data_IF_564576101181
#
_entry.id   IF_564576101181
#
_cell.length_a   1.000
_cell.length_b   1.000
_cell.length_c   1.000
_cell.angle_alpha   90.00
_cell.angle_beta   90.00
_cell.angle_gamma   90.00
#
_symmetry.space_group_name_H-M   'P 1'
#
loop_
_entity.id
_entity.type
_entity.pdbx_description
1 polymer ?
#
# COMPACT_ATOMS: atom_id res chain seq x y z
N UNK A 1 -9.60 -38.39 6.89
CA UNK A 1 -9.47 -37.14 7.36
C UNK A 1 -10.33 -36.31 6.93
N UNK A 2 -10.96 -35.14 7.79
CA UNK A 2 -11.56 -34.24 7.06
C UNK A 2 -10.52 -33.55 6.76
N UNK A 3 -10.80 -32.30 5.41
CA UNK A 3 -10.02 -31.90 4.18
C UNK A 3 -10.31 -30.43 4.18
N UNK A 4 -9.16 -29.52 4.22
CA UNK A 4 -9.55 -28.06 4.14
C UNK A 4 -10.15 -27.66 3.18
N UNK A 5 -10.85 -26.72 2.60
CA UNK A 5 -11.14 -26.55 1.11
C UNK A 5 -10.15 -25.74 0.55
N UNK A 6 -10.06 -26.33 -0.89
CA UNK A 6 -9.28 -26.64 -2.07
C UNK A 6 -8.45 -24.82 -1.81
N UNK A 7 -8.71 -23.67 -1.44
CA UNK A 7 -8.94 -22.36 -1.42
C UNK A 7 -7.71 -21.77 -0.72
N UNK A 8 -7.69 -23.06 0.76
CA UNK A 8 -6.67 -22.85 1.63
C UNK A 8 -5.20 -23.48 1.01
N UNK A 9 -4.99 -24.26 -0.05
CA UNK A 9 -3.91 -24.71 -0.57
C UNK A 9 -3.10 -23.28 -0.83
N UNK A 10 -3.97 -22.41 -1.60
CA UNK A 10 -3.05 -20.78 -2.46
C UNK A 10 -3.31 -19.86 -1.68
N UNK A 11 -3.63 -20.14 -0.48
CA UNK A 11 -3.25 -18.96 0.87
C UNK A 11 -1.95 -19.18 1.53
N UNK A 12 -1.11 -18.37 1.26
CA UNK A 12 0.42 -18.20 1.47
C UNK A 12 0.75 -17.49 2.89
N UNK A 13 1.25 -17.93 3.66
CA UNK A 13 2.11 -16.36 4.88
C UNK A 13 2.57 -15.28 4.29
N UNK A 14 2.63 -13.93 4.63
CA UNK A 14 2.98 -12.72 3.92
C UNK A 14 4.68 -13.03 4.25
N UNK A 15 5.21 -12.72 3.28
CA UNK A 15 6.95 -12.45 3.37
C UNK A 15 7.35 -11.64 4.30
N UNK A 16 6.63 -10.27 4.00
CA UNK A 16 6.91 -8.94 4.89
C UNK A 16 6.83 -9.73 6.33
N UNK A 17 5.57 -10.23 6.72
CA UNK A 17 5.45 -10.73 8.10
C UNK A 17 6.48 -11.43 8.80
N UNK A 18 6.81 -12.47 7.75
CA UNK A 18 7.57 -13.89 8.06
C UNK A 18 9.04 -12.83 8.54
N UNK A 19 9.46 -12.05 7.46
CA UNK A 19 10.85 -11.53 8.12
C UNK A 19 10.76 -10.60 9.45
N UNK A 20 9.67 -9.70 9.62
CA UNK A 20 9.45 -8.84 10.69
C UNK A 20 9.44 -9.44 12.09
N UNK A 21 8.43 -11.18 12.05
CA UNK A 21 9.08 -11.77 13.25
C UNK A 21 10.21 -12.37 13.36
N UNK A 22 10.75 -12.38 12.27
CA UNK A 22 12.39 -12.74 12.04
C UNK A 22 13.41 -11.59 12.95
N UNK A 23 13.24 -10.67 12.68
CA UNK A 23 13.75 -9.36 12.87
C UNK A 23 13.17 -9.22 14.47
N UNK A 24 12.28 -9.48 14.83
CA UNK A 24 11.78 -9.09 16.53
C UNK A 24 12.06 -10.45 17.31
N UNK A 25 12.08 -11.38 16.95
CA UNK A 25 12.90 -12.79 17.67
C UNK A 25 14.52 -12.44 17.69
N UNK A 26 15.50 -12.35 17.04
CA UNK A 26 16.75 -11.63 17.03
C UNK A 26 16.70 -10.55 18.02
N UNK A 27 15.94 -9.72 18.11
CA UNK A 27 15.88 -8.43 18.86
C UNK A 27 15.80 -8.92 20.49
N UNK A 28 14.89 -9.76 20.35
CA UNK A 28 13.92 -10.13 21.77
C UNK A 28 15.93 -11.19 22.25
N UNK A 29 16.19 -12.06 21.46
CA UNK A 29 17.63 -12.53 21.53
C UNK A 29 18.74 -11.93 21.84
N UNK A 30 18.28 -10.14 22.10
CA UNK A 30 19.46 -9.29 22.48
C UNK A 30 20.42 -8.87 21.40
N UNK A 31 19.91 -8.92 20.20
CA UNK A 31 20.98 -8.57 18.98
C UNK A 31 19.78 -7.33 18.66
N UNK A 32 21.14 -6.22 17.83
CA UNK A 32 20.52 -5.12 17.53
C UNK A 32 20.44 -4.83 16.50
N UNK A 33 19.08 -5.11 16.17
CA UNK A 33 18.33 -4.84 15.08
C UNK A 33 17.69 -3.45 14.66
N UNK A 34 17.76 -3.10 13.42
CA UNK A 34 16.98 -2.14 13.23
C UNK A 34 16.03 -2.72 11.74
N UNK A 35 14.96 -2.36 11.81
CA UNK A 35 14.17 -3.25 11.15
C UNK A 35 13.51 -2.05 9.96
N UNK A 36 13.52 -2.35 8.37
CA UNK A 36 13.37 -1.30 7.55
C UNK A 36 11.58 -2.14 6.99
N UNK A 37 11.39 -3.63 7.43
CA UNK A 37 10.57 -4.71 6.85
C UNK A 37 8.81 -3.94 6.93
N UNK A 38 8.75 -3.26 8.04
CA UNK A 38 7.08 -2.91 7.83
C UNK A 38 7.03 -1.79 7.99
N UNK A 39 6.27 -1.90 7.07
CA UNK A 39 5.03 -0.50 6.47
C UNK A 39 3.99 0.26 7.23
N UNK A 40 4.54 0.23 8.50
CA UNK A 40 3.44 1.06 9.55
C UNK A 40 4.18 2.36 9.88
N UNK A 41 3.22 3.92 9.51
CA UNK A 41 3.60 4.96 9.88
C UNK A 41 4.14 5.03 11.17
N UNK A 42 5.11 5.55 11.67
CA UNK A 42 5.86 5.68 12.63
C UNK A 42 4.99 7.11 13.32
N UNK A 43 3.98 7.45 14.04
CA UNK A 43 3.57 8.74 14.04
C UNK A 43 1.89 8.17 14.83
N UNK A 44 1.54 8.59 15.85
CA UNK A 44 0.19 8.48 16.52
C UNK A 44 -0.75 9.77 15.68
N UNK A 45 -2.12 9.60 15.25
CA UNK A 45 -3.12 10.79 15.21
C UNK A 45 -3.36 11.48 16.23
N UNK A 46 -3.87 12.83 16.13
CA UNK A 46 -3.88 14.04 16.49
C UNK A 46 -4.59 13.44 18.05
N UNK A 47 -4.32 14.69 19.09
CA UNK A 47 -4.89 14.22 20.65
C UNK A 47 -6.58 14.23 20.30
N UNK A 48 -7.40 14.88 19.32
CA UNK A 48 -8.48 15.11 19.13
C UNK A 48 -9.30 13.97 18.80
N UNK A 49 -8.75 13.17 17.73
CA UNK A 49 -8.96 11.38 17.71
C UNK A 49 -9.18 10.58 18.65
N UNK A 50 -8.41 10.69 20.00
CA UNK A 50 -8.29 10.07 21.14
C UNK A 50 -9.46 10.49 22.02
N UNK A 51 -9.25 11.95 21.72
CA UNK A 51 -10.53 12.38 22.94
C UNK A 51 -12.10 11.98 22.33
N UNK A 52 -12.31 12.22 20.74
CA UNK A 52 -13.89 11.51 20.29
C UNK A 52 -13.67 9.98 20.52
N UNK A 53 -12.57 9.41 20.43
CA UNK A 53 -12.50 7.64 21.09
C UNK A 53 -13.34 7.60 22.57
N UNK A 54 -12.69 8.02 23.72
CA UNK A 54 -12.75 8.37 24.69
C UNK A 54 -14.48 8.76 25.22
N UNK A 55 -14.86 10.14 24.14
CA UNK A 55 -16.22 10.10 24.43
C UNK A 55 -17.33 9.27 24.06
N UNK A 56 -16.46 8.89 22.83
CA UNK A 56 -17.91 7.31 22.19
C UNK A 56 -17.65 6.52 23.17
N UNK A 57 -16.65 5.83 23.73
CA UNK A 57 -16.59 5.00 24.95
C UNK A 57 -17.92 5.32 25.89
N UNK A 58 -17.34 6.16 26.67
CA UNK A 58 -18.46 6.41 27.59
C UNK A 58 -20.01 7.02 27.26
N UNK A 59 -20.41 6.73 26.21
CA UNK A 59 -21.96 6.37 25.30
C UNK A 59 -22.64 5.36 25.01
N UNK A 60 -21.45 4.60 24.37
CA UNK A 60 -21.32 3.16 23.48
C UNK A 60 -22.18 2.43 24.29
N UNK A 61 -23.74 2.11 23.38
CA UNK A 61 -24.53 1.33 23.91
C UNK A 61 -24.45 -0.18 23.50
N UNK A 62 -22.95 -0.88 22.91
CA UNK A 62 -22.55 -1.97 22.41
C UNK A 62 -23.56 -2.40 21.45
N UNK A 63 -24.09 -1.77 20.86
CA UNK A 63 -24.98 -2.02 19.71
C UNK A 63 -24.44 -2.13 18.36
N UNK A 64 -24.86 -2.96 17.40
CA UNK A 64 -24.37 -3.15 16.25
C UNK A 64 -25.18 -1.50 15.06
N UNK A 65 -23.42 -1.32 14.37
CA UNK A 65 -23.98 0.03 13.71
C UNK A 65 -24.46 -0.24 11.70
N UNK A 66 -24.04 0.73 11.35
CA UNK A 66 -24.62 0.49 9.96
C UNK A 66 -24.07 -0.64 9.10
N UNK A 67 -23.96 -1.29 8.85
CA UNK A 67 -23.06 -2.34 8.01
C UNK A 67 -22.46 -1.15 6.54
N UNK A 68 -22.70 -0.20 6.00
CA UNK A 68 -21.61 1.16 4.98
C UNK A 68 -20.99 1.74 5.92
N UNK A 69 -21.38 1.72 7.23
CA UNK A 69 -20.76 3.08 8.18
C UNK A 69 -21.69 3.57 8.96
N UNK A 70 -21.88 4.45 9.90
CA UNK A 70 -22.33 5.62 10.12
C UNK A 70 -22.50 6.40 9.06
N UNK A 71 -23.71 7.49 9.16
CA UNK A 71 -23.89 8.43 8.24
C UNK A 71 -23.23 9.72 8.16
N UNK A 72 -22.53 9.99 9.92
CA UNK A 72 -21.40 10.65 9.88
C UNK A 72 -20.24 10.29 9.58
N UNK A 73 -19.43 9.29 9.44
CA UNK A 73 -18.74 8.32 8.83
C UNK A 73 -18.30 8.90 7.37
N UNK A 74 -19.36 8.47 6.70
CA UNK A 74 -20.00 8.53 4.83
C UNK A 74 -19.76 9.80 4.78
N UNK A 75 -20.00 11.18 5.94
CA UNK A 75 -20.44 12.21 4.95
C UNK A 75 -18.68 12.71 5.71
N UNK A 76 -18.10 12.23 6.54
CA UNK A 76 -16.75 12.58 6.81
C UNK A 76 -15.89 12.30 5.75
N UNK A 77 -16.18 11.11 5.16
CA UNK A 77 -15.22 10.62 4.25
C UNK A 77 -15.26 11.37 2.47
N UNK A 78 -17.05 11.78 2.17
CA UNK A 78 -17.12 11.92 1.08
C UNK A 78 -16.26 13.62 1.26
N UNK A 79 -16.40 14.68 2.57
CA UNK A 79 -15.70 15.41 2.58
C UNK A 79 -14.13 15.53 2.37
N UNK A 80 -13.38 14.37 3.14
CA UNK A 80 -11.66 13.97 2.46
C UNK A 80 -11.91 13.89 1.22
N UNK A 81 -12.56 13.30 0.69
CA UNK A 81 -12.42 12.83 -1.16
C UNK A 81 -12.61 14.05 -1.83
N UNK A 82 -13.40 15.17 -1.30
CA UNK A 82 -13.96 16.10 -1.37
C UNK A 82 -12.81 17.41 -1.89
N UNK A 83 -12.05 17.47 -0.79
CA UNK A 83 -10.59 17.69 -0.52
C UNK A 83 -9.83 17.36 -1.54
N UNK A 84 -9.82 15.91 -1.97
CA UNK A 84 -8.54 15.29 -2.68
C UNK A 84 -9.06 16.09 -4.34
N UNK A 85 -10.10 16.87 -4.21
CA UNK A 85 -10.72 16.76 -5.98
C UNK A 85 -11.44 15.51 -6.23
N UNK A 86 -12.40 14.83 -5.87
CA UNK A 86 -12.85 13.35 -6.20
C UNK A 86 -14.18 14.15 -5.99
N UNK A 87 -14.92 14.78 -7.07
CA UNK A 87 -16.27 15.57 -6.89
C UNK A 87 -17.39 14.47 -7.28
N UNK A 88 -18.66 14.96 -6.43
CA UNK A 88 -19.65 14.12 -7.66
C UNK A 88 -19.88 12.95 -6.72
N UNK A 89 -19.64 12.08 -5.88
CA UNK A 89 -19.68 11.07 -5.55
C UNK A 89 -20.61 11.23 -3.95
N UNK A 90 -22.19 10.24 -3.49
CA UNK A 90 -23.00 10.93 -2.91
C UNK A 90 -22.85 9.24 -1.86
N UNK A 91 -23.51 9.50 -0.65
CA UNK A 91 -23.83 8.29 0.04
C UNK A 91 -23.99 6.89 -0.45
N UNK A 92 -24.85 6.99 -1.38
CA UNK A 92 -25.00 5.74 -2.12
C UNK A 92 -23.34 5.28 -2.87
N UNK A 93 -22.32 5.69 -2.97
CA UNK A 93 -21.09 5.28 -3.85
C UNK A 93 -20.23 5.10 -2.64
N UNK A 94 -20.45 5.22 -1.24
CA UNK A 94 -19.60 4.80 -0.16
C UNK A 94 -19.62 3.70 0.29
N UNK A 95 -18.80 3.11 0.83
CA UNK A 95 -18.76 1.60 1.76
C UNK A 95 -17.50 1.76 2.69
N UNK A 96 -17.87 1.57 3.89
CA UNK A 96 -16.64 0.96 4.87
C UNK A 96 -15.90 -0.14 4.74
N UNK A 97 -14.96 -0.59 5.84
CA UNK A 97 -14.27 -1.77 6.28
C UNK A 97 -13.43 -1.85 7.32
N UNK A 98 -13.19 -2.72 7.57
CA UNK A 98 -11.99 -3.01 8.66
C UNK A 98 -10.22 -3.10 7.79
N UNK A 99 -10.26 -1.77 7.25
CA UNK A 99 -9.12 -1.25 6.83
C UNK A 99 -8.92 -1.63 4.97
N UNK A 100 -8.41 -1.58 4.02
CA UNK A 100 -8.33 -0.89 3.13
C UNK A 100 -8.09 -2.44 2.90
N UNK A 101 -7.20 -3.57 3.31
CA UNK A 101 -7.24 -4.82 2.76
C UNK A 101 -8.40 -5.86 2.96
N UNK A 102 -9.57 -5.62 3.88
CA UNK A 102 -10.42 -6.23 4.05
C UNK A 102 -11.20 -5.58 2.78
N UNK A 103 -11.26 -4.20 2.59
CA UNK A 103 -12.35 -3.87 1.51
C UNK A 103 -11.88 -4.65 0.12
N UNK A 104 -10.57 -4.57 -0.27
CA UNK A 104 -9.91 -5.28 -1.25
C UNK A 104 -9.80 -6.61 -1.79
N UNK A 105 -10.26 -7.07 -0.10
CA UNK A 105 -10.62 -8.63 -0.32
C UNK A 105 -12.18 -8.76 -0.61
N UNK A 106 -12.84 -8.08 0.02
CA UNK A 106 -14.28 -7.69 -0.96
C UNK A 106 -14.73 -7.42 -2.09
N UNK A 107 -13.43 -6.36 -2.63
CA UNK A 107 -13.87 -5.82 -3.28
C UNK A 107 -13.29 -7.38 -5.04
N UNK A 108 -12.28 -8.04 -4.35
CA UNK A 108 -11.96 -9.19 -5.45
C UNK A 108 -13.28 -10.45 -4.80
N UNK A 109 -14.06 -10.36 -3.88
CA UNK A 109 -14.62 -11.07 -4.07
C UNK A 109 -16.66 -11.07 -4.97
N UNK A 110 -16.47 -9.70 -4.84
CA UNK A 110 -17.96 -8.92 -5.52
C UNK A 110 -17.64 -8.91 -7.30
N UNK A 111 -15.99 -8.52 -7.69
CA UNK A 111 -15.78 -8.39 -8.51
C UNK A 111 -15.18 -9.54 -9.65
N UNK A 112 -14.41 -10.52 -9.33
CA UNK A 112 -14.13 -11.47 -9.52
C UNK A 112 -14.80 -13.21 -9.32
N UNK A 113 -15.22 -13.79 -10.51
CA UNK A 113 -15.16 -15.18 -10.47
C UNK A 113 -14.18 -16.25 -10.51
N UNK A 114 -14.05 -17.38 -10.03
CA UNK A 114 -12.77 -17.86 -10.39
C UNK A 114 -12.33 -18.26 -11.82
N UNK A 115 -11.00 -18.26 -12.00
CA UNK A 115 -10.49 -18.14 -13.45
C UNK A 115 -10.69 -16.69 -14.53
N UNK A 116 -11.73 -15.73 -13.88
CA UNK A 116 -11.37 -13.95 -14.46
C UNK A 116 -9.59 -13.92 -14.21
N UNK A 117 -9.54 -13.00 -15.20
CA UNK A 117 -8.70 -12.14 -15.23
C UNK A 117 -8.31 -10.87 -14.25
N UNK A 118 -7.29 -10.79 -13.60
CA UNK A 118 -6.98 -9.51 -12.87
C UNK A 118 -5.88 -9.23 -13.32
N UNK A 119 -5.46 -7.28 -13.38
CA UNK A 119 -4.25 -7.02 -14.17
C UNK A 119 -3.71 -6.02 -13.20
N UNK A 120 -2.20 -5.97 -12.95
CA UNK A 120 -2.04 -5.11 -11.93
C UNK A 120 -0.02 -4.74 -12.28
N UNK A 121 0.39 -3.61 -12.23
CA UNK A 121 2.00 -3.51 -12.35
C UNK A 121 3.11 -4.22 -11.12
N UNK A 122 3.64 -4.59 -11.74
CA UNK A 122 4.48 -5.11 -10.77
C UNK A 122 6.22 -3.96 -10.78
N UNK A 123 6.62 -3.71 -9.68
CA UNK A 123 6.70 -3.70 -8.22
C UNK A 123 5.13 -3.83 -7.56
N UNK A 124 4.41 -4.49 -6.99
CA UNK A 124 3.16 -5.03 -6.42
C UNK A 124 3.05 -4.75 -4.85
N UNK A 125 2.01 -4.39 -4.07
CA UNK A 125 2.25 -5.19 -2.23
C UNK A 125 1.52 -6.40 -2.40
N UNK A 126 2.18 -7.06 -1.71
CA UNK A 126 1.93 -8.66 -1.83
C UNK A 126 0.58 -9.20 -1.44
N UNK A 127 0.08 -8.34 -0.94
CA UNK A 127 -1.55 -8.89 -0.47
C UNK A 127 -2.13 -8.47 -2.07
N UNK A 128 -1.68 -8.17 -3.32
CA UNK A 128 -2.50 -8.17 -4.25
C UNK A 128 -2.57 -9.39 -5.08
N UNK A 129 -1.53 -10.59 -5.17
CA UNK A 129 -1.37 -11.13 -5.15
C UNK A 129 -2.01 -12.38 -4.38
N UNK A 130 -1.96 -12.54 -3.31
CA UNK A 130 -2.17 -13.54 -1.94
C UNK A 130 -3.60 -13.26 -2.01
N UNK A 131 -4.28 -12.19 -2.58
CA UNK A 131 -6.38 -11.99 -2.32
C UNK A 131 -6.61 -12.77 -4.02
N UNK A 132 -5.60 -12.20 -4.95
CA UNK A 132 -6.34 -12.78 -6.09
C UNK A 132 -5.85 -14.53 -6.43
N UNK A 133 -5.09 -14.60 -5.61
CA UNK A 133 -5.22 -16.55 -5.72
C UNK A 133 -5.95 -16.66 -4.70
N UNK A 134 -6.30 -16.49 -3.86
CA UNK A 134 -7.26 -16.99 -2.53
C UNK A 134 -8.65 -17.08 -3.68
N UNK A 135 -8.74 -15.96 -4.14
CA UNK A 135 -10.56 -16.25 -4.90
C UNK A 135 -10.17 -16.64 -6.33
N UNK A 136 -9.02 -17.51 -6.57
CA UNK A 136 -8.68 -17.81 -7.92
C UNK A 136 -8.82 -17.57 -9.35
N UNK A 137 -8.36 -16.07 -9.41
CA UNK A 137 -8.34 -15.19 -10.27
C UNK A 137 -7.11 -16.09 -10.94
N UNK A 138 -6.89 -15.53 -12.70
CA UNK A 138 -6.16 -15.54 -13.16
C UNK A 138 -4.65 -14.30 -12.77
N UNK A 139 -3.79 -14.58 -12.41
CA UNK A 139 -3.00 -13.08 -12.74
C UNK A 139 -2.88 -12.97 -13.88
N UNK A 140 -2.94 -11.72 -14.28
CA UNK A 140 -1.33 -10.94 -15.03
C UNK A 140 -1.12 -9.70 -14.89
N UNK A 141 0.54 -10.19 -14.53
CA UNK A 141 1.81 -9.38 -14.12
C UNK A 141 1.96 -8.10 -15.03
N UNK A 142 2.06 -6.84 -14.97
CA UNK A 142 2.76 -6.07 -16.08
C UNK A 142 4.00 -5.47 -15.11
N UNK A 143 4.94 -6.05 -15.95
CA UNK A 143 6.21 -6.18 -15.65
C UNK A 143 6.85 -4.41 -15.43
N UNK A 144 7.45 -3.16 -14.73
CA UNK A 144 7.56 -2.49 -14.66
C UNK A 144 9.05 -2.02 -14.37
N UNK A 145 10.05 -2.04 -14.75
CA UNK A 145 11.71 -2.13 -14.23
C UNK A 145 12.04 -0.51 -13.77
N UNK A 146 12.93 -1.48 -13.15
CA UNK A 146 13.91 0.37 -12.94
C UNK A 146 14.04 1.21 -13.78
N UNK A 147 14.63 0.71 -15.16
CA UNK A 147 14.98 1.43 -16.39
C UNK A 147 13.62 2.45 -16.60
N UNK A 148 12.51 1.99 -16.43
CA UNK A 148 11.46 2.87 -16.53
C UNK A 148 10.52 3.46 -15.01
N UNK A 149 11.56 3.37 -14.02
CA UNK A 149 11.19 4.41 -13.00
C UNK A 149 10.10 3.31 -12.44
N UNK A 150 9.99 1.91 -12.13
CA UNK A 150 8.97 1.25 -11.84
C UNK A 150 7.37 1.50 -12.15
N UNK A 151 7.30 2.02 -13.31
CA UNK A 151 6.21 3.11 -13.64
C UNK A 151 5.75 2.66 -14.99
N UNK A 152 4.10 1.86 -14.77
CA UNK A 152 3.52 1.47 -15.91
C UNK A 152 3.76 2.32 -17.38
N UNK A 153 3.57 1.82 -18.78
CA UNK A 153 3.71 2.62 -19.96
C UNK A 153 2.20 2.41 -20.20
N UNK A 154 1.47 3.33 -21.04
CA UNK A 154 0.67 3.57 -21.86
C UNK A 154 0.42 2.08 -22.67
N UNK A 155 1.27 2.01 -23.62
CA UNK A 155 1.77 0.18 -24.45
C UNK A 155 1.40 -0.89 -23.35
N UNK A 156 2.11 -0.84 -22.20
CA UNK A 156 2.02 -1.88 -21.39
C UNK A 156 0.62 -2.00 -21.27
N UNK A 157 0.27 -1.01 -20.42
CA UNK A 157 -1.71 -0.91 -20.27
C UNK A 157 -2.45 -1.38 -21.53
N UNK A 158 -2.66 -0.79 -22.35
CA UNK A 158 -2.79 -1.16 -23.87
C UNK A 158 -2.84 -2.35 -23.87
N UNK A 159 -1.94 -3.24 -24.07
CA UNK A 159 -1.73 -4.83 -24.15
C UNK A 159 -2.38 -5.45 -23.20
N UNK A 160 -2.15 -5.16 -21.92
CA UNK A 160 -3.15 -5.89 -20.63
C UNK A 160 -4.09 -5.64 -21.09
N UNK A 161 -4.69 -4.58 -21.32
CA UNK A 161 -6.87 -4.83 -21.22
C UNK A 161 -7.20 -4.96 -22.44
N UNK A 162 -6.32 -4.98 -23.71
CA UNK A 162 -6.83 -5.63 -25.06
C UNK A 162 -7.11 -7.10 -24.63
N UNK A 163 -6.06 -7.72 -23.81
CA UNK A 163 -6.63 -9.23 -22.95
C UNK A 163 -8.40 -9.20 -22.51
N UNK A 164 -8.60 -8.01 -22.20
CA UNK A 164 -10.06 -7.89 -21.54
C UNK A 164 -9.97 -8.65 -20.16
N UNK A 165 -8.86 -8.32 -18.88
CA UNK A 165 -9.32 -8.36 -17.48
C UNK A 165 -10.63 -7.96 -16.89
N UNK A 166 -10.82 -9.00 -16.16
CA UNK A 166 -11.98 -8.23 -15.20
C UNK A 166 -11.75 -7.14 -14.62
N UNK A 167 -10.58 -6.78 -13.71
CA UNK A 167 -9.93 -6.36 -12.63
C UNK A 167 -8.74 -5.31 -13.32
N UNK A 168 -8.81 -4.33 -13.36
CA UNK A 168 -7.12 -3.88 -13.21
C UNK A 168 -6.85 -2.98 -12.43
N UNK A 169 -6.10 -3.36 -11.60
CA UNK A 169 -5.63 -2.67 -10.14
C UNK A 169 -4.57 -1.84 -10.31
N UNK A 170 -3.96 -0.58 -9.72
CA UNK A 170 -3.69 0.44 -9.51
C UNK A 170 -2.98 1.19 -8.54
N UNK A 171 -2.18 1.11 -7.90
CA UNK A 171 -1.54 1.62 -6.72
C UNK A 171 -0.74 3.31 -6.71
N UNK A 172 -1.39 4.10 -6.30
CA UNK A 172 -1.00 5.90 -6.35
C UNK A 172 -0.85 6.24 -5.55
N UNK A 173 -0.13 7.09 -4.69
CA UNK A 173 1.65 6.43 -4.62
C UNK A 173 2.15 4.84 -4.52
N UNK A 174 2.87 4.70 -5.03
CA UNK A 174 2.94 3.59 -4.75
C UNK A 174 3.78 2.55 -3.33
N UNK A 175 3.52 1.40 -3.54
CA UNK A 175 4.29 0.34 -2.16
C UNK A 175 4.67 -0.92 -3.18
N UNK A 176 5.57 -1.27 -3.72
CA UNK A 176 7.09 -0.60 -2.67
C UNK A 176 7.82 0.28 -3.28
N UNK A 177 7.18 0.77 -4.43
CA UNK A 177 8.47 1.85 -4.60
C UNK A 177 8.86 3.30 -4.51
N UNK A 178 7.77 4.25 -3.75
CA UNK A 178 7.53 5.66 -3.62
C UNK A 178 7.18 6.63 -4.75
N UNK A 179 6.44 5.56 -5.76
CA UNK A 179 6.89 6.46 -6.90
C UNK A 179 5.47 6.95 -7.31
N UNK A 180 5.45 8.11 -7.50
CA UNK A 180 4.47 9.16 -7.95
C UNK A 180 3.79 9.29 -9.41
N UNK A 181 2.66 9.15 -10.13
CA UNK A 181 2.50 9.09 -11.71
C UNK A 181 2.20 10.34 -11.07
N UNK A 182 2.38 11.22 -12.60
CA UNK A 182 2.36 12.79 -12.84
C UNK A 182 0.52 13.10 -13.52
N UNK A 183 0.60 14.24 -13.50
CA UNK A 183 -0.84 14.27 -14.30
C UNK A 183 -0.64 14.14 -15.58
N UNK A 184 0.37 14.19 -16.50
CA UNK A 184 0.26 13.83 -17.70
C UNK A 184 0.39 12.35 -17.96
N UNK A 185 1.27 11.34 -16.97
CA UNK A 185 1.54 10.31 -17.10
C UNK A 185 -0.51 9.47 -16.69
N UNK A 186 -0.86 10.24 -15.45
CA UNK A 186 -2.58 9.51 -15.50
C UNK A 186 -3.07 9.87 -16.19
N UNK A 187 -3.25 10.76 -17.31
CA UNK A 187 -3.76 11.49 -18.35
C UNK A 187 -3.62 10.10 -19.62
N UNK A 188 -2.45 9.88 -19.58
CA UNK A 188 -1.94 9.04 -21.22
C UNK A 188 -2.77 8.07 -20.46
N UNK A 189 -2.46 7.29 -19.21
CA UNK A 189 -3.10 6.11 -18.97
C UNK A 189 -4.61 5.84 -18.96
N UNK A 190 -5.29 6.69 -18.35
CA UNK A 190 -6.78 7.34 -18.35
C UNK A 190 -7.37 7.02 -19.92
N UNK A 191 -6.34 7.86 -20.77
CA UNK A 191 -7.13 7.51 -22.72
C UNK A 191 -7.11 6.01 -22.70
N UNK A 192 -5.92 5.25 -22.42
CA UNK A 192 -6.29 3.58 -22.49
C UNK A 192 -6.91 2.87 -22.05
N UNK A 193 -7.59 3.47 -20.55
CA UNK A 193 -8.31 3.18 -20.01
C UNK A 193 -9.50 3.01 -20.63
N UNK A 194 -10.07 4.38 -21.37
CA UNK A 194 -11.10 4.69 -21.97
C UNK A 194 -11.62 4.09 -23.05
N UNK A 195 -10.37 3.28 -23.54
CA UNK A 195 -10.85 2.51 -24.87
C UNK A 195 -11.57 1.26 -24.85
N UNK A 196 -11.57 0.99 -22.56
CA UNK A 196 -11.79 -0.83 -22.33
C UNK A 196 -12.93 -0.72 -21.60
N UNK A 197 -14.32 -0.82 -21.37
CA UNK A 197 -15.05 -0.61 -20.91
C UNK A 197 -15.51 -1.40 -19.58
N UNK A 198 -15.26 -2.36 -20.27
CA UNK A 198 -15.98 -3.44 -19.63
C UNK A 198 -14.74 -3.99 -18.62
N UNK A 199 -13.79 -2.96 -17.78
CA UNK A 199 -12.69 -3.51 -17.43
C UNK A 199 -13.10 -2.67 -16.23
N UNK A 200 -13.40 -3.34 -14.72
CA UNK A 200 -13.17 -2.75 -13.48
C UNK A 200 -11.82 -1.81 -13.15
N UNK A 201 -11.90 -0.77 -12.20
CA UNK A 201 -10.72 -0.06 -12.26
C UNK A 201 -10.38 0.29 -10.69
N UNK A 202 -9.73 -0.71 -9.77
CA UNK A 202 -9.54 -0.36 -8.68
C UNK A 202 -8.29 0.48 -8.40
N UNK A 203 -8.51 1.81 -7.81
CA UNK A 203 -7.26 3.26 -7.44
C UNK A 203 -7.05 2.39 -5.98
N UNK A 204 -5.96 1.61 -5.18
CA UNK A 204 -5.96 2.06 -4.15
C UNK A 204 -4.68 2.91 -3.54
N UNK A 205 -5.13 4.18 -3.09
CA UNK A 205 -4.63 5.49 -3.10
C UNK A 205 -4.27 5.66 -1.31
N UNK A 206 -4.31 4.66 -0.74
CA UNK A 206 -3.96 4.92 0.72
C UNK A 206 -2.69 5.59 1.02
N UNK A 207 -1.77 5.99 -0.11
CA UNK A 207 -0.69 7.59 0.45
C UNK A 207 -1.07 8.91 -0.21
N UNK A 208 -2.32 8.94 -0.78
CA UNK A 208 -2.85 10.25 -1.89
C UNK A 208 -2.20 11.53 -0.99
N UNK A 209 -2.13 11.58 0.31
CA UNK A 209 -1.94 12.52 1.26
C UNK A 209 0.06 12.34 1.24
N UNK A 210 0.60 11.37 1.18
CA UNK A 210 1.81 11.28 1.04
C UNK A 210 2.92 11.57 -0.24
N UNK A 211 2.39 12.91 -0.83
CA UNK A 211 2.86 13.23 -1.80
C UNK A 211 4.63 14.40 -1.78
N UNK A 212 5.43 14.33 -2.04
CA UNK A 212 6.53 15.13 -1.68
C UNK A 212 6.86 15.75 -3.32
N UNK A 213 7.77 17.09 -2.96
CA UNK A 213 8.06 17.33 -4.34
C UNK A 213 7.14 18.29 -5.32
N UNK A 214 6.22 18.47 -4.50
CA UNK A 214 5.11 19.35 -5.59
C UNK A 214 4.07 18.58 -6.74
N UNK A 215 4.93 17.49 -6.74
CA UNK A 215 4.18 16.45 -7.88
C UNK A 215 2.94 16.35 -7.75
N UNK A 216 2.07 16.44 -6.64
CA UNK A 216 0.56 16.42 -6.71
C UNK A 216 0.04 14.57 -6.87
N UNK A 217 -0.85 14.60 -6.00
CA UNK A 217 -2.04 13.51 -6.51
C UNK A 217 -2.64 13.54 -7.42
N UNK A 218 -2.43 12.44 -8.51
CA UNK A 218 -3.82 12.45 -9.32
C UNK A 218 -4.25 10.97 -9.43
N UNK A 219 -5.44 11.19 -9.61
CA UNK A 219 -6.32 9.60 -9.71
C UNK A 219 -7.10 10.08 -11.58
N UNK A 220 -7.54 8.39 -11.54
CA UNK A 220 -7.92 8.68 -13.18
C UNK A 220 -9.32 9.69 -13.22
N UNK A 221 -10.08 9.58 -12.18
CA UNK A 221 -11.37 10.78 -12.29
C UNK A 221 -11.03 12.04 -12.18
N UNK A 222 -10.19 12.22 -11.66
CA UNK A 222 -9.15 14.28 -11.87
C UNK A 222 -9.15 14.54 -13.13
N UNK A 223 -8.86 13.33 -14.75
CA UNK A 223 -8.37 13.65 -15.77
C UNK A 223 -9.59 13.11 -16.22
N UNK A 224 -10.16 12.39 -16.24
CA UNK A 224 -11.36 11.76 -16.84
C UNK A 224 -12.54 11.48 -15.68
N UNK A 225 -13.13 12.19 -15.46
CA UNK A 225 -14.49 12.29 -14.58
C UNK A 225 -15.34 11.28 -15.53
N UNK A 226 -15.58 11.11 -16.39
CA UNK A 226 -16.35 9.94 -16.84
C UNK A 226 -16.13 8.33 -16.59
N UNK A 227 -14.80 8.40 -16.21
CA UNK A 227 -14.50 7.10 -15.68
C UNK A 227 -14.67 6.91 -14.03
N UNK A 228 -15.37 7.62 -13.41
CA UNK A 228 -16.38 7.75 -12.05
C UNK A 228 -17.12 6.32 -12.64
N UNK A 229 -18.10 6.30 -13.19
CA UNK A 229 -18.65 4.60 -13.23
C UNK A 229 -18.16 3.60 -13.57
N UNK A 230 -17.03 3.49 -13.10
CA UNK A 230 -16.01 2.01 -13.18
C UNK A 230 -14.72 1.94 -12.15
N UNK A 231 -14.33 3.45 -11.89
CA UNK A 231 -13.25 3.73 -11.48
C UNK A 231 -14.05 3.04 -9.33
N UNK A 232 -13.22 2.61 -9.05
CA UNK A 232 -13.28 2.45 -7.30
C UNK A 232 -12.59 3.04 -6.74
N UNK A 233 -12.39 4.20 -6.29
CA UNK A 233 -10.99 4.65 -5.43
C UNK A 233 -10.74 3.85 -4.14
N UNK A 234 -9.95 3.60 -3.45
CA UNK A 234 -9.74 2.82 -1.94
C UNK A 234 -9.14 3.72 -1.31
N UNK A 235 -9.35 4.00 -0.07
CA UNK A 235 -8.87 4.64 0.97
C UNK A 235 -8.60 3.86 2.20
N UNK A 236 -7.87 4.36 3.26
CA UNK A 236 -8.25 4.33 5.18
C UNK A 236 -7.27 5.07 5.69
N UNK A 237 -7.83 5.33 6.99
CA UNK A 237 -6.97 6.36 7.79
C UNK A 237 -5.26 5.03 8.77
N UNK A 238 -5.29 4.37 7.93
CA UNK A 238 -3.72 3.65 8.11
C UNK A 238 -2.59 4.80 7.84
N UNK A 239 -2.42 4.89 6.89
CA UNK A 239 -1.65 5.98 6.49
C UNK A 239 -1.11 7.08 6.91
N UNK A 240 -2.07 7.85 6.15
CA UNK A 240 -2.61 9.20 6.51
C UNK A 240 -2.38 9.94 7.89
N UNK A 241 -3.27 9.15 8.28
CA UNK A 241 -3.27 9.15 10.01
C UNK A 241 -2.93 8.66 11.08
N UNK A 242 -1.86 7.56 10.96
CA UNK A 242 -0.96 6.67 11.55
C UNK A 242 -1.96 6.20 12.77
N UNK A 243 -2.92 5.34 11.49
CA UNK A 243 -4.15 4.44 12.38
C UNK A 243 -3.86 3.23 12.07
N UNK A 244 -2.94 2.17 11.60
CA UNK A 244 -2.85 0.95 10.84
C UNK A 244 -4.01 0.39 12.16
N UNK A 245 -3.71 0.28 13.40
CA UNK A 245 -4.50 -0.80 14.10
C UNK A 245 -5.77 -0.68 14.52
N UNK A 246 -6.13 1.20 14.55
CA UNK A 246 -8.00 1.28 14.57
C UNK A 246 -8.55 -0.01 12.99
N UNK A 247 -8.43 0.14 12.31
CA UNK A 247 -8.97 -0.68 11.35
C UNK A 247 -9.89 -0.37 10.59
N UNK A 248 -9.74 1.34 9.88
CA UNK A 248 -10.86 1.93 8.99
C UNK A 248 -10.21 1.77 7.46
N UNK A 249 -11.11 1.81 6.96
CA UNK A 249 -10.95 1.95 5.43
C UNK A 249 -12.28 2.28 4.61
N UNK A 250 -11.80 2.60 3.17
CA UNK A 250 -13.36 3.16 2.62
C UNK A 250 -13.40 3.04 1.13
N UNK A 251 -14.27 2.71 0.38
CA UNK A 251 -14.71 2.94 -1.27
C UNK A 251 -15.48 4.56 -1.45
N UNK A 252 -14.72 4.57 -2.69
CA UNK A 252 -15.62 5.45 -3.44
C UNK A 252 -16.07 5.17 -4.51
N UNK A 253 -16.92 4.10 -5.02
CA UNK A 253 -17.13 3.82 -6.08
C UNK A 253 -18.68 3.76 -7.32
N UNK A 254 -19.08 3.14 -8.07
CA UNK A 254 -20.10 2.79 -8.38
C UNK A 254 -21.33 2.48 -7.46
N UNK A 255 -22.63 3.02 -7.94
CA UNK A 255 -23.45 2.28 -6.14
C UNK A 255 -23.36 0.91 -6.54
N UNK A 256 -23.44 0.17 -7.26
CA UNK A 256 -23.48 -1.71 -7.33
C UNK A 256 -22.64 -2.10 -7.06
N UNK A 257 -21.45 -1.25 -6.91
CA UNK A 257 -20.10 -2.14 -5.93
C UNK A 257 -20.32 -1.55 -4.42
N UNK A 258 -20.70 -0.45 -4.05
CA UNK A 258 -20.53 -0.09 -2.92
C UNK A 258 -21.45 -0.87 -2.16
N UNK A 259 -22.68 -1.12 -2.90
CA UNK A 259 -23.65 -2.08 -2.63
C UNK A 259 -23.00 -3.77 -2.21
N UNK A 260 -22.83 -3.96 -3.27
CA UNK A 260 -21.94 -5.24 -3.09
C UNK A 260 -21.26 -5.72 -1.87
N UNK A 261 -20.12 -4.68 -1.49
CA UNK A 261 -19.32 -4.49 -0.40
C UNK A 261 -20.18 -4.26 0.62
N UNK A 262 -21.08 -3.91 0.99
CA UNK A 262 -21.70 -3.37 2.10
C UNK A 262 -22.42 -4.59 2.04
N UNK A 263 -23.11 -5.29 1.25
CA UNK A 263 -23.32 -6.75 1.67
C UNK A 263 -22.72 -8.08 2.11
N UNK A 264 -21.31 -7.81 1.43
CA UNK A 264 -20.35 -8.52 2.34
C UNK A 264 -20.26 -8.23 3.48
N UNK A 265 -20.25 -7.01 3.51
CA UNK A 265 -19.58 -6.31 5.23
C UNK A 265 -21.11 -7.45 5.90
N UNK A 266 -22.11 -7.09 5.58
CA UNK A 266 -23.43 -7.96 6.71
C UNK A 266 -23.06 -8.75 7.28
N UNK A 267 -22.20 -10.03 6.23
CA UNK A 267 -21.60 -11.42 6.55
C UNK A 267 -20.88 -12.07 6.74
N UNK A 268 -19.83 -10.58 6.79
CA UNK A 268 -18.94 -10.41 7.43
C UNK A 268 -18.25 -10.30 8.91
N UNK A 269 -18.76 -8.73 8.99
CA UNK A 269 -17.97 -7.92 10.30
C UNK A 269 -19.25 -7.39 10.44
N UNK A 270 -20.38 -7.64 10.02
CA UNK A 270 -21.50 -6.47 10.24
C UNK A 270 -21.35 -4.98 10.59
N UNK A 271 -20.90 -4.39 11.30
CA UNK A 271 -20.16 -2.91 11.35
C UNK A 271 -19.08 -3.11 12.21
N UNK A 272 -18.45 -0.92 11.77
CA UNK A 272 -17.60 -0.94 12.45
C UNK A 272 -17.86 -0.71 14.02
N UNK A 273 -17.00 -0.55 15.04
CA UNK A 273 -17.67 -0.21 16.11
C UNK A 273 -17.54 1.04 16.31
N UNK A 274 -18.62 1.79 17.55
CA UNK A 274 -18.74 3.09 17.37
C UNK A 274 -17.93 4.17 17.91
N UNK A 275 -16.71 3.31 18.64
CA UNK A 275 -15.67 3.76 19.14
C UNK A 275 -14.51 4.34 17.98
N UNK A 276 -14.34 3.34 17.34
CA UNK A 276 -13.80 3.20 16.52
C UNK A 276 -14.64 3.99 15.53
N UNK A 277 -16.10 4.30 14.88
CA UNK A 277 -16.55 5.38 14.37
C UNK A 277 -16.46 6.82 14.28
N UNK A 278 -16.39 7.07 15.50
CA UNK A 278 -16.09 8.20 16.14
C UNK A 278 -14.37 8.81 16.03
N UNK A 279 -13.65 8.13 16.10
CA UNK A 279 -12.24 7.96 16.35
C UNK A 279 -12.18 8.05 14.48
N UNK A 280 -12.45 8.16 13.72
CA UNK A 280 -12.54 8.03 11.72
C UNK A 280 -13.45 9.27 11.84
N UNK A 281 -14.30 9.44 11.85
CA UNK A 281 -15.10 10.95 12.08
C UNK A 281 -13.94 12.01 11.79
N UNK A 282 -13.72 11.71 13.61
CA UNK A 282 -12.43 13.07 13.74
C UNK A 282 -11.45 13.40 13.65
N UNK A 283 -10.92 12.42 12.65
CA UNK A 283 -9.67 12.47 12.25
C UNK A 283 -10.14 12.80 10.73
N UNK A 284 -11.39 12.48 9.96
CA UNK A 284 -11.53 12.78 8.49
C UNK A 284 -12.06 14.64 9.05
N UNK A 285 -12.36 14.88 9.79
CA UNK A 285 -13.49 16.08 9.56
C UNK A 285 -12.58 17.07 10.54
N UNK A 286 -11.69 16.49 11.91
CA UNK A 286 -10.50 17.56 12.53
C UNK A 286 -8.99 17.81 11.95
N UNK A 287 -8.75 18.72 12.66
CA UNK A 287 -7.17 19.60 11.86
C UNK A 287 -6.36 18.41 10.87
N UNK A 288 -6.16 18.93 9.95
CA UNK A 288 -5.12 18.43 9.22
C UNK A 288 -3.36 18.32 9.44
N UNK A 289 -2.95 19.01 10.46
CA UNK A 289 -1.69 19.34 10.64
C UNK A 289 -0.48 18.69 10.99
N UNK A 290 -1.44 17.74 11.65
CA UNK A 290 -0.67 15.85 12.16
C UNK A 290 -0.11 15.26 10.37
N UNK A 291 -1.19 15.53 9.49
CA UNK A 291 -0.50 14.47 8.85
C UNK A 291 -0.08 14.98 7.86
N UNK A 292 0.37 16.78 7.91
CA UNK A 292 0.66 17.56 6.76
C UNK A 292 2.29 17.58 7.69
N UNK A 293 2.47 18.05 8.62
CA UNK A 293 3.60 17.78 9.49
C UNK A 293 4.05 16.29 9.12
N UNK A 294 3.84 15.34 9.22
CA UNK A 294 4.29 14.47 9.01
C UNK A 294 5.42 13.89 7.44
N UNK A 295 3.67 14.58 6.37
CA UNK A 295 4.01 14.42 5.00
C UNK A 295 5.40 14.82 4.78
N UNK A 296 5.93 16.19 5.27
CA UNK A 296 7.09 16.83 5.38
C UNK A 296 8.25 16.50 5.97
N UNK A 297 8.49 15.63 7.19
CA UNK A 297 9.11 14.87 7.51
C UNK A 297 9.74 13.74 7.00
N UNK A 298 9.01 12.89 6.42
CA UNK A 298 8.79 11.65 5.24
C UNK A 298 9.54 12.42 4.36
N UNK A 299 9.60 13.36 3.72
CA UNK A 299 10.32 14.26 1.96
C UNK A 299 11.74 14.31 3.38
N UNK A 300 11.96 14.45 4.03
CA UNK A 300 13.41 14.95 4.47
C UNK A 300 13.91 13.37 4.75
N UNK A 301 13.42 12.39 5.62
CA UNK A 301 13.69 10.90 5.65
C UNK A 301 13.99 10.35 4.19
N UNK A 302 13.63 10.31 3.59
CA UNK A 302 13.49 10.20 1.99
C UNK A 302 14.70 10.65 1.35
N UNK A 303 15.32 11.98 1.82
CA UNK A 303 16.70 12.51 0.29
C UNK A 303 17.64 11.91 1.40
N UNK A 304 17.27 11.57 3.28
CA UNK A 304 18.78 11.09 4.06
C UNK A 304 18.62 9.58 3.13
N UNK A 305 17.92 8.52 2.96
CA UNK A 305 17.98 7.31 2.51
C UNK A 305 18.11 7.46 0.92
N UNK A 306 17.52 8.16 -0.12
CA UNK A 306 17.86 8.08 -1.01
C UNK A 306 19.49 8.84 -1.63
N UNK A 307 19.98 9.42 -1.02
CA UNK A 307 21.75 10.14 -0.78
C UNK A 307 22.35 9.14 -0.12
N UNK A 308 21.82 8.38 0.90
CA UNK A 308 22.76 7.13 1.16
C UNK A 308 23.01 5.77 0.26
N UNK A 309 21.61 5.65 -0.50
CA UNK A 309 21.56 4.21 -1.56
C UNK A 309 22.06 4.88 -2.70
N UNK A 310 22.10 6.17 -2.89
CA UNK A 310 22.93 6.63 -4.78
C UNK A 310 24.43 6.93 -4.28
N UNK A 311 24.81 6.62 -2.89
CA UNK A 311 26.29 7.09 -2.94
C UNK A 311 26.59 5.94 -3.08
N UNK A 312 26.05 4.90 -3.30
CA UNK A 312 26.85 3.09 -3.06
C UNK A 312 27.11 2.81 -5.09
N UNK A 313 28.50 2.76 -5.24
CA UNK A 313 28.23 2.35 -6.48
C UNK A 313 27.54 1.28 -7.11
N UNK A 314 27.35 1.62 -8.45
CA UNK A 314 26.27 0.42 -9.32
C UNK A 314 24.86 0.11 -8.59
N UNK A 315 24.56 0.86 -7.61
CA UNK A 315 22.93 0.89 -6.63
C UNK A 315 22.08 1.92 -7.79
N UNK A 316 20.80 1.56 -8.10
CA UNK A 316 20.19 2.25 -9.01
C UNK A 316 18.81 2.24 -7.97
N UNK A 317 18.57 3.57 -7.46
CA UNK A 317 17.48 4.08 -6.99
C UNK A 317 16.60 5.02 -7.51
N UNK A 318 15.54 5.21 -8.16
CA UNK A 318 14.52 6.00 -8.28
C UNK A 318 14.08 6.57 -7.33
N UNK A 319 14.41 8.12 -7.31
CA UNK A 319 13.88 9.10 -6.36
C UNK A 319 13.05 8.60 -5.93
N UNK A 320 12.12 8.67 -4.66
CA UNK A 320 10.79 8.18 -4.19
C UNK A 320 9.58 9.46 -4.44
N UNK A 321 9.01 9.77 -4.69
CA UNK A 321 7.78 10.86 -4.78
C UNK A 321 6.72 10.82 -4.20
N UNK A 322 6.54 9.81 -3.62
CA UNK A 322 5.12 10.05 -2.43
C UNK A 322 5.30 8.31 -1.05
N UNK A 323 4.45 8.38 -0.49
CA UNK A 323 4.71 6.95 0.71
C UNK A 323 5.81 7.15 1.37
N UNK A 324 6.32 6.46 2.12
CA UNK A 324 7.55 6.20 2.89
C UNK A 324 8.58 5.03 2.54
N UNK A 325 8.45 4.26 1.41
CA UNK A 325 9.37 3.51 0.84
C UNK A 325 10.19 3.95 -0.11
N UNK A 326 11.72 3.53 -0.21
CA UNK A 326 12.63 3.48 -1.15
C UNK A 326 12.72 1.56 -1.74
N UNK A 327 12.85 1.84 -2.69
CA UNK A 327 13.26 0.21 -3.57
C UNK A 327 14.05 0.55 -4.67
N UNK A 328 15.32 0.31 -4.03
CA UNK A 328 16.79 0.46 -4.75
C UNK A 328 16.87 -1.00 -5.70
N UNK A 329 17.48 -1.34 -7.00
CA UNK A 329 18.23 -2.40 -7.56
C UNK A 329 19.37 -2.30 -6.95
N UNK A 330 19.52 -3.30 -6.68
CA UNK A 330 20.91 -3.93 -5.84
C UNK A 330 21.13 -5.18 -6.58
N UNK A 331 20.82 -5.50 -7.69
CA UNK A 331 21.75 -6.58 -8.81
C UNK A 331 22.90 -6.17 -9.21
N UNK A 332 23.69 -4.91 -8.64
CA UNK A 332 25.26 -5.05 -8.33
C UNK A 332 26.27 -5.91 -7.40
N UNK A 333 25.00 -6.42 -6.47
CA UNK A 333 25.96 -7.02 -5.11
C UNK A 333 25.58 -8.80 -5.49
N UNK A 334 24.98 -8.81 -6.68
CA UNK A 334 24.77 -10.47 -6.87
C UNK A 334 26.40 -10.87 -7.87
N UNK A 335 26.58 -12.15 -7.19
CA UNK A 335 27.49 -12.84 -7.83
C UNK A 335 28.83 -12.14 -7.15
N UNK A 336 28.53 -11.64 -5.96
CA UNK A 336 29.88 -11.14 -4.86
C UNK A 336 29.52 -12.01 -3.76
N UNK A 337 30.91 -11.62 -2.63
CA UNK A 337 30.23 -12.62 -1.77
C UNK A 337 30.75 -11.75 -0.32
N UNK A 338 30.04 -12.36 0.55
CA UNK A 338 30.01 -11.04 2.03
C UNK A 338 30.89 -12.63 2.91
N UNK A 339 31.88 -12.12 3.31
CA UNK A 339 32.10 -13.62 4.26
C UNK A 339 32.38 -14.74 4.37
N UNK A 340 33.00 -14.53 2.81
CA UNK A 340 32.85 -16.24 2.01
C UNK A 340 31.66 -16.45 1.50
N UNK A 341 30.19 -16.31 1.73
CA UNK A 341 29.57 -16.74 1.27
C UNK A 341 28.95 -15.60 0.16
N UNK A 342 28.66 -16.34 -1.05
CA UNK A 342 27.97 -15.75 -2.16
C UNK A 342 26.70 -15.42 -1.78
N UNK A 343 26.43 -13.97 -2.62
CA UNK A 343 25.07 -13.28 -2.68
C UNK A 343 24.35 -13.84 -4.21
N UNK A 344 23.55 -14.43 -4.18
CA UNK A 344 23.22 -14.84 -5.94
C UNK A 344 21.29 -14.23 -5.89
N UNK A 345 20.84 -13.84 -5.02
CA UNK A 345 19.64 -13.40 -5.13
C UNK A 345 19.35 -12.50 -4.12
N UNK A 346 18.29 -11.49 -4.15
CA UNK A 346 17.94 -10.69 -2.83
C UNK A 346 17.15 -11.30 -1.95
N UNK A 347 16.94 -12.29 -1.84
CA UNK A 347 16.84 -13.31 -1.17
C UNK A 347 18.28 -13.24 0.03
N UNK A 348 19.22 -13.93 -0.67
CA UNK A 348 20.40 -14.19 0.13
C UNK A 348 20.78 -12.57 0.69
N UNK A 349 20.96 -11.12 0.07
CA UNK A 349 20.92 -10.09 0.46
C UNK A 349 20.39 -9.57 1.54
N UNK A 350 19.28 -10.12 1.50
CA UNK A 350 18.31 -9.66 2.50
C UNK A 350 18.79 -10.94 3.83
N UNK A 351 19.32 -12.08 3.48
CA UNK A 351 19.57 -12.86 4.90
C UNK A 351 21.10 -12.50 5.42
N UNK A 352 21.69 -12.28 4.37
CA UNK A 352 23.22 -11.91 4.47
C UNK A 352 23.16 -10.53 5.82
N UNK A 353 22.64 -9.51 5.14
CA UNK A 353 22.63 -8.03 5.78
C UNK A 353 21.82 -7.65 7.24
N UNK A 354 20.82 -9.17 7.49
CA UNK A 354 20.06 -9.16 8.89
C UNK A 354 21.40 -9.95 9.70
N UNK A 355 21.62 -11.00 9.34
CA UNK A 355 22.97 -11.93 10.28
C UNK A 355 23.56 -11.14 9.96
N UNK A 356 24.40 -10.44 9.87
CA UNK A 356 26.02 -9.79 9.65
C UNK A 356 25.55 -8.21 10.28
N UNK A 357 24.75 -7.61 9.87
CA UNK A 357 24.88 -6.14 10.07
C UNK A 357 23.35 -5.90 11.13
N UNK A 358 22.55 -6.72 10.70
CA UNK A 358 21.51 -6.24 12.01
C UNK A 358 20.37 -5.46 11.33
N UNK A 359 20.51 -5.51 10.16
CA UNK A 359 19.87 -4.65 9.31
C UNK A 359 18.28 -5.79 8.86
N UNK A 360 16.87 -5.38 8.82
CA UNK A 360 16.07 -6.38 8.23
C UNK A 360 15.57 -5.65 7.25
N UNK A 361 15.51 -5.87 5.87
CA UNK A 361 14.67 -5.29 4.94
C UNK A 361 13.77 -6.57 4.06
N UNK A 362 13.07 -6.43 3.04
CA UNK A 362 12.18 -6.90 2.56
C UNK A 362 12.58 -7.36 1.17
N UNK A 363 12.82 -9.04 0.93
CA UNK A 363 13.41 -8.93 -1.15
C UNK A 363 12.64 -8.68 -1.82
N UNK A 364 13.01 -7.43 -2.80
CA UNK A 364 12.02 -7.43 -4.18
C UNK A 364 11.22 -8.08 -4.57
N UNK A 365 11.47 -9.92 -4.62
CA UNK A 365 11.21 -10.73 -5.14
C UNK A 365 9.53 -10.75 -4.74
N UNK A 366 9.89 -10.34 -3.32
CA UNK A 366 8.03 -10.52 -2.67
C UNK A 366 7.20 -9.55 -3.38
N UNK A 367 7.75 -8.62 -4.05
CA UNK A 367 6.87 -7.79 -4.69
C UNK A 367 7.13 -7.88 -6.36
N UNK A 368 7.68 -8.60 -6.56
CA UNK A 368 7.78 -9.37 -8.06
C UNK A 368 8.90 -8.91 -8.72
N UNK A 369 10.12 -7.79 -8.04
CA UNK A 369 10.95 -7.68 -8.83
C UNK A 369 12.44 -7.75 -8.00
N UNK A 370 12.73 -9.43 -8.77
CA UNK A 370 14.14 -9.74 -8.14
C UNK A 370 15.28 -9.36 -7.94
N UNK A 371 15.20 -8.14 -8.36
CA UNK A 371 16.95 -6.99 -8.32
C UNK A 371 16.86 -6.36 -7.50
N UNK A 372 15.43 -6.18 -6.64
CA UNK A 372 15.34 -4.66 -5.52
C UNK A 372 15.43 -5.56 -4.21
N UNK A 373 15.34 -4.19 -3.43
CA UNK A 373 14.97 -4.46 -2.09
C UNK A 373 13.90 -3.22 -1.42
N UNK A 374 13.02 -3.24 -0.59
CA UNK A 374 12.54 -2.52 0.13
C UNK A 374 12.83 -2.10 1.41
N UNK A 375 13.34 -0.94 1.40
CA UNK A 375 13.34 -0.07 2.85
C UNK A 375 12.14 0.90 3.07
N UNK A 376 11.40 0.55 4.22
CA UNK A 376 10.43 1.62 5.04
C UNK A 376 10.79 2.18 5.78
N UNK A 377 10.88 3.70 5.71
CA UNK A 377 11.93 4.47 6.12
C UNK A 377 11.24 5.47 7.09
N UNK A 378 9.53 4.65 7.36
CA UNK A 378 8.82 5.25 8.66
C UNK A 378 9.35 4.30 10.56
N UNK A 379 10.34 4.97 10.66
CA UNK A 379 11.16 4.54 11.50
C UNK A 379 11.70 5.78 12.58
N UNK A 380 12.50 5.88 13.77
CA UNK A 380 12.85 6.94 14.55
C UNK A 380 14.22 7.04 13.44
N UNK A 381 14.58 8.29 14.13
CA UNK A 381 15.83 9.28 12.96
C UNK A 381 16.93 8.21 13.33
N UNK A 382 17.23 8.20 14.37
CA UNK A 382 18.47 7.38 15.08
C UNK A 382 18.24 5.83 14.55
N UNK A 383 17.13 5.21 14.50
CA UNK A 383 17.48 3.88 13.60
C UNK A 383 17.54 4.11 11.95
N UNK A 384 17.01 5.05 11.66
CA UNK A 384 17.29 5.53 10.37
C UNK A 384 18.44 5.47 9.85
N UNK A 385 19.22 6.48 10.52
CA UNK A 385 20.87 6.83 10.30
C UNK A 385 21.80 5.15 10.51
N UNK A 386 21.22 4.70 11.78
CA UNK A 386 22.11 3.26 12.06
C UNK A 386 22.09 2.67 10.94
N UNK A 387 20.70 1.91 10.51
CA UNK A 387 20.46 1.48 9.74
C UNK A 387 21.00 1.22 8.18
N UNK A 388 21.15 2.88 7.82
CA UNK A 388 21.69 2.77 6.71
C UNK A 388 22.72 2.93 6.28
N UNK A 389 23.67 3.74 7.59
CA UNK A 389 25.36 3.19 7.66
C UNK A 389 25.46 2.34 7.41
N UNK A 390 24.74 1.42 8.32
CA UNK A 390 24.85 -0.47 7.89
C UNK A 390 24.86 -1.09 7.05
N UNK A 391 24.13 -0.27 5.58
CA UNK A 391 23.08 -1.04 4.40
C UNK A 391 24.96 -0.91 3.29
N UNK A 392 25.26 0.95 3.99
CA UNK A 392 26.54 1.66 3.05
C UNK A 392 27.81 0.49 3.23
N UNK A 393 27.89 0.30 4.73
CA UNK A 393 28.78 -0.48 4.92
C UNK A 393 28.81 -1.88 4.39
N UNK A 394 28.24 -2.81 4.32
CA UNK A 394 27.76 -4.17 3.97
C UNK A 394 28.32 -3.93 2.84
N UNK A 395 27.82 -3.51 1.51
CA UNK A 395 28.14 -2.79 0.43
C UNK A 395 29.86 -3.25 -0.09
N UNK A 396 30.32 -1.77 1.17
CA UNK A 396 31.38 -2.22 1.11
C UNK A 396 32.47 -3.17 1.33
N UNK A 397 31.62 -3.83 1.90
CA UNK A 397 32.42 -5.18 2.47
C UNK A 397 32.09 -6.62 1.88
N UNK A 398 31.68 -6.04 0.26
CA UNK A 398 31.32 -7.43 -0.74
C UNK A 398 32.56 -7.52 -1.74
N UNK A 399 33.02 -8.59 -1.72
CA UNK A 399 34.24 -8.80 -2.56
C UNK A 399 33.75 -9.57 -3.82
#
# INVERSE_FOLDING_TARGET
MPQLATRMGRAKPSAIMVIAEKAKRLKAEGRDIVSFSIGVPNFLPGEHVYAAAREALAKDSGQYGSNRGSDALVDAFLGHIEALGLTGYKRENVSTGVGAKQILYNLAEALLDEGDEIAFPAPYWTSYLDIAEIVGAKINILPCPPEQHYKLTPAQLDEALARKPRVFLFNNPSNPTGMVYTRDEIVALADVIAKYPDTWIITDDIYNTMVFDGVGYHNFVHVRPELKDRVIFVDSLSKTYGMPGWRVGFIAAPESVAKAVTTLNSNHITSLPEVITAAAVAALSGPQDVPAAKCAEFAVKRDRVYNALVSIPGVVCPRPQGAFYAFPDISVAFGKKHNGVAITSDVDFCAALLETKGVACVPGSAFGEPRALRISYSCPDEALDKGMARIVEFFAELT
#
